data_IF_292760112684
#
_entry.id   IF_292760112684
#
_cell.length_a   1.000
_cell.length_b   1.000
_cell.length_c   1.000
_cell.angle_alpha   90.00
_cell.angle_beta   90.00
_cell.angle_gamma   90.00
#
_symmetry.space_group_name_H-M   'P 1'
#
loop_
_entity.id
_entity.type
_entity.pdbx_description
1 polymer ?
#
# COMPACT_ATOMS: atom_id res chain seq x y z
N UNK A 1 -28.99 18.91 12.45
CA UNK A 1 -28.61 19.46 11.67
C UNK A 1 -27.11 18.97 11.65
N UNK A 2 -26.56 18.37 10.46
CA UNK A 2 -25.35 18.20 10.14
C UNK A 2 -24.75 16.41 8.92
N UNK A 3 -24.98 17.35 7.97
CA UNK A 3 -24.75 16.72 6.90
C UNK A 3 -23.02 16.24 6.70
N UNK A 4 -22.54 15.50 6.93
CA UNK A 4 -20.88 15.42 6.50
C UNK A 4 -21.07 14.94 5.18
N UNK A 5 -21.17 15.57 4.10
CA UNK A 5 -20.95 15.19 2.51
C UNK A 5 -19.30 14.76 2.73
N UNK A 6 -19.11 13.14 2.70
CA UNK A 6 -17.17 12.86 2.28
C UNK A 6 -17.85 13.08 0.77
N UNK A 7 -17.57 13.99 0.21
CA UNK A 7 -17.56 13.90 -1.41
C UNK A 7 -16.25 13.12 -1.68
N UNK A 8 -16.84 12.00 -2.37
CA UNK A 8 -15.58 11.33 -3.29
C UNK A 8 -14.73 11.41 -4.18
N UNK A 9 -13.17 12.29 -3.74
CA UNK A 9 -12.27 13.25 -5.02
C UNK A 9 -11.72 11.17 -5.03
N UNK A 10 -11.24 10.93 -6.68
CA UNK A 10 -10.59 9.78 -6.82
C UNK A 10 -9.34 9.61 -6.25
N UNK A 11 -9.51 8.78 -5.27
CA UNK A 11 -8.45 8.43 -4.13
C UNK A 11 -6.63 7.91 -5.23
N UNK A 12 -6.37 9.19 -4.90
CA UNK A 12 -4.67 9.12 -5.42
C UNK A 12 -4.57 7.19 -5.01
N UNK A 13 -3.45 6.64 -5.89
CA UNK A 13 -2.52 5.41 -6.07
C UNK A 13 -2.12 4.99 -4.44
N UNK A 14 -1.28 5.94 -4.14
CA UNK A 14 -0.86 6.11 -3.05
C UNK A 14 -1.57 5.93 -1.78
N UNK A 15 -2.78 6.73 -1.55
CA UNK A 15 -4.10 6.57 -0.76
C UNK A 15 -4.77 5.55 -0.70
N UNK A 16 -4.68 4.43 -2.00
CA UNK A 16 -5.26 3.54 -2.03
C UNK A 16 -4.18 2.25 -1.71
N UNK A 17 -3.13 2.19 -2.34
CA UNK A 17 -1.86 1.71 -1.35
C UNK A 17 -1.67 1.70 0.17
N UNK A 18 -1.55 2.85 0.49
CA UNK A 18 -1.75 2.87 2.11
C UNK A 18 -2.74 2.29 2.54
N UNK A 19 -4.15 2.19 2.08
CA UNK A 19 -5.59 1.52 2.81
C UNK A 19 -4.83 0.10 2.60
N UNK A 20 -4.62 -0.68 2.05
CA UNK A 20 -4.78 -1.92 1.64
C UNK A 20 -3.71 -2.60 2.63
N UNK A 21 -2.53 -1.63 2.77
CA UNK A 21 -0.98 -2.41 4.01
C UNK A 21 -2.50 -1.76 4.90
N UNK A 22 -2.41 -0.87 5.61
CA UNK A 22 -3.20 -0.48 7.08
C UNK A 22 -4.73 -1.63 7.40
N UNK A 23 -5.51 -1.86 5.23
CA UNK A 23 -6.46 -2.82 6.40
C UNK A 23 -6.19 -3.90 6.63
N UNK A 24 -4.84 -4.28 6.20
CA UNK A 24 -4.75 -6.04 5.89
C UNK A 24 -3.93 -6.25 7.14
N UNK A 25 -2.66 -5.21 7.60
CA UNK A 25 -1.88 -5.31 8.84
C UNK A 25 -2.76 -4.49 9.81
N UNK A 26 -3.93 -4.07 9.97
CA UNK A 26 -4.61 -3.51 10.85
C UNK A 26 -3.38 -1.90 11.67
N UNK A 27 -2.58 -1.58 10.65
CA UNK A 27 -1.85 -0.60 10.91
C UNK A 27 -2.69 0.71 10.68
N UNK A 28 -2.31 1.14 11.67
CA UNK A 28 -2.59 2.97 11.52
C UNK A 28 -1.95 3.97 10.65
N UNK A 29 -2.54 4.76 9.76
CA UNK A 29 -2.14 5.48 8.43
C UNK A 29 -1.04 6.30 8.75
N UNK A 30 -0.98 6.56 9.85
CA UNK A 30 0.28 7.71 10.49
C UNK A 30 1.31 6.90 10.63
N UNK A 31 1.42 5.60 10.77
CA UNK A 31 2.81 5.05 10.97
C UNK A 31 4.02 4.37 9.63
N UNK A 32 2.48 4.76 8.27
CA UNK A 32 2.88 4.35 6.92
C UNK A 32 3.41 5.57 6.32
N UNK A 33 4.67 5.95 6.31
CA UNK A 33 4.99 6.91 5.42
C UNK A 33 6.09 6.11 4.91
N UNK A 34 6.12 7.07 3.76
CA UNK A 34 6.56 6.73 2.35
C UNK A 34 8.32 6.16 2.69
N UNK A 35 8.82 6.89 3.29
CA UNK A 35 9.92 6.03 3.45
C UNK A 35 9.73 5.59 5.13
N UNK A 36 8.72 4.76 5.67
CA UNK A 36 8.97 3.64 6.44
C UNK A 36 9.26 2.25 5.52
N UNK A 37 10.74 1.67 6.31
CA UNK A 37 11.04 0.32 6.16
C UNK A 37 10.07 -0.74 6.67
N UNK A 38 9.41 -1.74 5.66
CA UNK A 38 9.02 -2.70 6.03
C UNK A 38 9.34 -3.61 7.02
N UNK A 39 10.38 -4.06 6.56
CA UNK A 39 11.00 -5.07 8.43
C UNK A 39 11.40 -4.15 9.68
N UNK A 40 12.11 -2.91 9.40
CA UNK A 40 12.72 -2.25 10.27
C UNK A 40 11.25 -1.49 11.46
N UNK A 41 10.56 -0.31 10.70
CA UNK A 41 9.96 0.40 11.34
C UNK A 41 8.25 -0.44 11.39
N UNK A 42 7.61 -1.53 10.53
CA UNK A 42 6.60 -2.03 10.36
C UNK A 42 6.37 -3.49 10.97
N UNK A 43 8.02 -4.06 10.78
CA UNK A 43 8.30 -5.17 11.37
C UNK A 43 7.46 -6.47 10.66
N UNK A 44 7.50 -6.23 8.99
CA UNK A 44 6.76 -7.20 8.16
C UNK A 44 7.42 -8.15 8.12
N UNK A 45 7.78 -9.53 8.05
CA UNK A 45 8.60 -10.64 7.20
C UNK A 45 8.00 -10.44 5.63
N UNK A 46 8.67 -11.83 5.50
CA UNK A 46 8.14 -12.10 4.02
C UNK A 46 7.04 -12.74 3.41
N UNK A 47 6.03 -13.34 4.51
CA UNK A 47 4.57 -13.55 4.58
C UNK A 47 4.16 -12.49 4.38
N UNK A 48 4.09 -11.36 5.23
CA UNK A 48 3.45 -10.08 5.25
C UNK A 48 3.84 -9.36 3.94
N UNK A 49 5.14 -9.55 3.42
CA UNK A 49 5.29 -8.87 1.93
C UNK A 49 4.57 -9.58 0.75
N UNK A 50 4.65 -10.67 0.79
CA UNK A 50 3.64 -11.71 0.10
C UNK A 50 2.42 -11.25 0.03
N UNK A 51 1.37 -11.39 0.82
CA UNK A 51 0.22 -11.07 1.12
C UNK A 51 -0.05 -9.84 0.80
N UNK A 52 0.82 -8.39 1.12
CA UNK A 52 0.30 -6.96 0.60
C UNK A 52 0.91 -6.77 -1.13
N UNK A 53 1.37 -7.89 -1.44
CA UNK A 53 1.91 -7.87 -2.93
C UNK A 53 0.77 -8.36 -3.94
N UNK A 54 0.28 -9.40 -3.21
CA UNK A 54 -0.65 -10.32 -3.97
C UNK A 54 -2.00 -9.22 -4.36
N UNK A 55 -2.01 -8.54 -2.98
CA UNK A 55 -3.38 -7.48 -2.82
C UNK A 55 -3.55 -6.21 -3.58
N UNK A 56 -1.94 -6.15 -3.88
CA UNK A 56 -1.60 -4.39 -4.78
C UNK A 56 -1.77 -5.37 -6.37
N UNK A 57 -1.50 -6.37 -6.40
CA UNK A 57 -1.42 -7.50 -8.14
C UNK A 57 -2.97 -7.35 -8.43
N UNK A 58 -3.86 -7.86 -7.23
CA UNK A 58 -5.32 -8.19 -7.60
C UNK A 58 -6.50 -6.93 -7.66
N UNK A 59 -5.79 -6.21 -6.88
CA UNK A 59 -6.14 -4.61 -7.12
C UNK A 59 -6.19 -3.55 -7.74
N UNK A 60 -5.13 -3.63 -8.68
CA UNK A 60 -4.40 -2.74 -9.92
C UNK A 60 -4.10 -3.56 -11.00
N UNK A 61 -4.54 -4.81 -10.85
CA UNK A 61 -4.54 -5.14 -12.20
C UNK A 61 -3.10 -5.59 -12.72
N UNK A 62 -2.01 -5.67 -11.57
CA UNK A 62 -0.60 -5.48 -12.02
C UNK A 62 -0.03 -6.90 -11.74
N UNK A 63 1.07 -7.03 -12.57
CA UNK A 63 2.32 -8.15 -11.81
C UNK A 63 3.64 -7.53 -11.08
N UNK A 64 4.06 -7.94 -10.04
CA UNK A 64 4.68 -7.76 -9.50
C UNK A 64 6.12 -8.79 -9.67
N UNK A 65 7.14 -9.07 -10.32
CA UNK A 65 8.12 -10.59 -9.86
C UNK A 65 8.81 -10.14 -8.81
N UNK A 66 9.15 -11.78 -8.92
CA UNK A 66 9.31 -11.80 -7.03
C UNK A 66 10.70 -11.62 -7.15
N UNK A 67 11.63 -11.26 -8.15
CA UNK A 67 12.70 -10.54 -7.95
C UNK A 67 12.71 -9.20 -7.26
N UNK A 68 11.60 -8.59 -7.73
CA UNK A 68 11.43 -6.82 -7.29
C UNK A 68 11.77 -6.82 -5.96
N UNK A 69 13.02 -6.11 -5.09
CA UNK A 69 12.59 -6.29 -3.86
C UNK A 69 12.39 -4.83 -3.24
N UNK A 70 11.23 -4.83 -1.97
CA UNK A 70 10.37 -3.97 -1.31
C UNK A 70 10.88 -3.32 0.21
N UNK A 71 11.58 -2.39 -0.05
CA UNK A 71 12.04 -1.84 1.57
C UNK A 71 11.47 -1.54 2.28
N UNK A 72 10.54 -0.44 1.97
CA UNK A 72 10.02 0.91 2.11
C UNK A 72 8.41 0.70 1.86
N UNK A 73 7.75 1.58 2.18
CA UNK A 73 6.38 1.62 1.61
C UNK A 73 5.81 2.40 0.54
N UNK A 74 7.00 3.64 0.26
CA UNK A 74 7.00 4.01 -1.05
C UNK A 74 7.71 3.26 -2.04
N UNK A 75 8.12 2.24 -1.79
CA UNK A 75 8.76 0.96 -2.97
C UNK A 75 6.97 0.17 -3.85
N UNK A 76 6.46 0.46 -2.68
CA UNK A 76 5.10 -0.17 -3.33
C UNK A 76 4.32 1.04 -4.10
N UNK A 77 4.20 2.01 -3.44
CA UNK A 77 3.22 3.27 -3.87
C UNK A 77 3.99 3.63 -5.59
N UNK A 78 5.16 3.67 -5.52
CA UNK A 78 6.45 4.10 -6.98
C UNK A 78 6.26 2.49 -7.94
N UNK A 79 6.09 1.42 -7.36
CA UNK A 79 5.80 0.74 -8.15
C UNK A 79 4.69 0.27 -8.76
N UNK A 80 3.32 0.81 -7.97
CA UNK A 80 2.39 0.42 -8.45
C UNK A 80 1.47 1.69 -9.55
N UNK A 81 1.97 3.19 -8.88
CA UNK A 81 2.28 4.23 -9.99
C UNK A 81 3.06 3.77 -11.39
N UNK A 82 3.69 3.33 -11.55
CA UNK A 82 4.93 2.89 -12.67
C UNK A 82 3.88 1.91 -13.42
N UNK A 83 3.03 1.15 -13.11
CA UNK A 83 2.57 -0.38 -13.55
C UNK A 83 0.92 -0.04 -13.92
N UNK A 84 0.40 0.22 -13.08
CA UNK A 84 -0.94 0.87 -13.06
C UNK A 84 -1.20 1.81 -13.88
N UNK A 85 -2.27 1.14 -15.18
CA UNK A 85 -2.87 2.36 -16.02
C UNK A 85 -4.18 2.84 -15.39
#
# INVERSE_FOLDING_TARGET
>A
MLTASSTTAPKSIEQQVLRIISKRKAIKAVRLRRTASLSRDLRFDTVDLVDIILELERSFHITVPDEVPFYTVGDFVRYVTAHAA
#
